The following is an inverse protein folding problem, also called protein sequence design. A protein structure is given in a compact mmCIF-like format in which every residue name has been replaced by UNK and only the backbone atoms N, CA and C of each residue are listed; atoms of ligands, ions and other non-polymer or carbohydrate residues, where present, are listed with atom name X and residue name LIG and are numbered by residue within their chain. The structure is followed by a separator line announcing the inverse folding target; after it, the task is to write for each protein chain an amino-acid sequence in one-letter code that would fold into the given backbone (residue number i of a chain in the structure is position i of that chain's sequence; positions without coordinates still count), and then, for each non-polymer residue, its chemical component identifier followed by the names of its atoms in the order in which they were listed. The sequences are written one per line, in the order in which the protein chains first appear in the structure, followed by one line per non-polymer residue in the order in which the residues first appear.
data_IF_307725235152
#
_entry.id   IF_307725235152
#
_cell.length_a   1.000
_cell.length_b   1.000
_cell.length_c   1.000
_cell.angle_alpha   90.00
_cell.angle_beta   90.00
_cell.angle_gamma   90.00
#
_symmetry.space_group_name_H-M   'P 1'
#
loop_
_entity.id
_entity.type
_entity.pdbx_description
1 polymer ?
#
# COMPACT_ATOMS: atom_id res chain seq x y z
N UNK A 1 -3.88 26.78 17.48
CA UNK A 1 -4.63 25.79 17.74
C UNK A 1 -4.23 24.70 18.20
N UNK A 2 -4.69 24.20 19.65
CA UNK A 2 -4.61 23.61 20.67
C UNK A 2 -5.33 22.49 20.36
N UNK A 3 -4.98 20.80 20.18
CA UNK A 3 -5.38 19.56 20.15
C UNK A 3 -6.26 19.41 21.41
N UNK A 4 -7.55 19.01 21.71
CA UNK A 4 -8.08 18.30 22.61
C UNK A 4 -8.85 17.35 21.99
N UNK A 5 -8.25 16.06 23.20
CA UNK A 5 -8.41 14.68 23.04
C UNK A 5 -10.03 14.38 23.46
N UNK A 6 -10.58 14.84 24.50
CA UNK A 6 -11.43 15.05 25.03
C UNK A 6 -12.65 15.53 23.96
N UNK A 7 -12.52 16.20 23.26
CA UNK A 7 -13.36 17.05 21.95
C UNK A 7 -13.29 15.75 20.97
N UNK A 8 -12.41 15.49 20.52
CA UNK A 8 -12.36 14.81 19.62
C UNK A 8 -13.20 13.32 19.83
N UNK A 9 -13.30 12.39 21.42
CA UNK A 9 -14.22 11.40 21.60
C UNK A 9 -15.41 11.94 21.74
N UNK A 10 -15.75 13.11 22.07
CA UNK A 10 -16.98 13.51 21.95
C UNK A 10 -17.95 13.62 20.38
N UNK A 11 -16.94 14.21 19.36
CA UNK A 11 -17.03 14.54 18.07
C UNK A 11 -17.47 13.13 17.23
N UNK A 12 -16.10 12.04 17.91
CA UNK A 12 -16.72 10.84 17.21
C UNK A 12 -18.04 10.24 18.22
N UNK A 13 -18.44 10.31 19.21
CA UNK A 13 -19.77 9.65 20.14
C UNK A 13 -20.88 9.93 19.64
N UNK A 14 -20.42 11.35 19.43
CA UNK A 14 -22.11 12.02 18.86
C UNK A 14 -22.08 12.18 17.63
N UNK A 15 -21.11 11.77 16.93
CA UNK A 15 -21.66 11.69 15.34
C UNK A 15 -21.76 10.27 15.27
N UNK A 16 -22.01 9.45 15.59
CA UNK A 16 -22.14 7.79 15.52
C UNK A 16 -23.86 7.91 16.43
N UNK A 17 -23.92 8.35 17.83
CA UNK A 17 -24.95 8.50 18.71
C UNK A 17 -26.18 9.28 18.41
N UNK A 18 -25.82 10.61 18.22
CA UNK A 18 -26.58 11.82 18.42
C UNK A 18 -26.12 12.65 17.11
N UNK A 19 -25.94 12.36 15.95
CA UNK A 19 -25.31 12.79 14.79
C UNK A 19 -25.66 14.32 14.26
N UNK A 20 -27.14 14.40 14.16
CA UNK A 20 -28.15 15.88 14.21
C UNK A 20 -27.13 16.62 14.67
N UNK A 21 -27.18 16.45 15.97
CA UNK A 21 -27.42 17.93 17.21
C UNK A 21 -25.88 17.83 16.86
N UNK A 22 -25.02 16.80 16.54
CA UNK A 22 -23.64 16.85 16.75
C UNK A 22 -23.28 17.43 15.42
N UNK A 23 -23.63 17.73 14.37
CA UNK A 23 -23.93 18.30 13.56
C UNK A 23 -23.91 19.41 13.80
N UNK A 24 -25.33 20.21 13.89
CA UNK A 24 -25.71 21.60 14.11
C UNK A 24 -24.98 22.01 14.76
N UNK A 25 -24.44 21.54 16.08
CA UNK A 25 -23.25 22.06 16.88
C UNK A 25 -22.54 22.46 17.09
N UNK A 26 -21.30 21.83 15.73
CA UNK A 26 -19.87 21.79 15.09
C UNK A 26 -20.10 22.83 14.62
N UNK A 27 -20.96 22.79 13.36
CA UNK A 27 -21.35 23.32 12.18
C UNK A 27 -21.65 24.71 12.54
N UNK A 28 -22.16 25.34 14.00
CA UNK A 28 -22.53 26.53 14.60
C UNK A 28 -21.29 27.14 15.02
N UNK A 29 -20.27 26.49 15.31
CA UNK A 29 -18.95 27.54 15.70
C UNK A 29 -18.34 27.59 14.80
N UNK A 30 -18.88 27.69 13.59
CA UNK A 30 -18.47 28.10 11.97
C UNK A 30 -16.35 27.60 12.12
N UNK A 31 -16.26 25.95 12.38
CA UNK A 31 -15.11 26.22 12.80
C UNK A 31 -13.91 26.25 11.06
N UNK A 32 -12.85 26.60 11.43
CA UNK A 32 -11.81 26.43 10.29
C UNK A 32 -11.40 24.93 10.01
N UNK A 33 -10.64 25.13 8.48
CA UNK A 33 -10.06 23.14 7.98
C UNK A 33 -9.05 22.90 9.31
N UNK A 34 -8.65 24.05 9.07
CA UNK A 34 -7.29 23.64 9.73
C UNK A 34 -7.54 22.90 11.49
N UNK A 35 -8.72 23.53 11.56
CA UNK A 35 -9.46 23.05 12.87
C UNK A 35 -10.14 21.82 13.57
N UNK A 36 -10.73 21.55 11.70
CA UNK A 36 -11.27 20.27 11.78
C UNK A 36 -10.52 19.52 11.43
N UNK A 37 -9.35 19.68 10.99
CA UNK A 37 -7.92 18.29 10.50
C UNK A 37 -7.65 18.39 11.80
N UNK A 38 -6.88 19.30 12.34
CA UNK A 38 -6.33 18.96 13.92
C UNK A 38 -7.23 18.10 14.92
N UNK A 39 -8.40 18.59 15.10
CA UNK A 39 -9.13 18.53 16.28
C UNK A 39 -10.13 17.01 15.49
N UNK A 40 -10.32 16.74 14.43
CA UNK A 40 -11.50 15.18 13.73
C UNK A 40 -10.86 14.52 13.02
N UNK A 41 -10.42 15.28 11.99
CA UNK A 41 -9.95 14.45 10.88
C UNK A 41 -8.71 13.38 10.81
N UNK A 42 -7.51 14.68 11.01
CA UNK A 42 -6.44 13.52 11.67
C UNK A 42 -6.02 12.77 12.41
N UNK A 43 -6.67 12.88 13.26
CA UNK A 43 -6.59 11.82 14.23
C UNK A 43 -7.24 10.51 14.21
N UNK A 44 -8.58 11.08 13.48
CA UNK A 44 -9.40 9.61 13.04
C UNK A 44 -9.00 8.95 12.07
N UNK A 45 -7.74 9.38 11.05
CA UNK A 45 -6.91 9.32 9.82
C UNK A 45 -6.05 8.29 10.63
N UNK A 46 -5.43 8.86 11.30
CA UNK A 46 -4.36 8.39 11.70
C UNK A 46 -4.83 6.79 12.68
N UNK A 47 -5.36 6.90 13.63
CA UNK A 47 -6.10 6.07 14.30
C UNK A 47 -6.53 5.05 13.26
N UNK A 48 -7.62 5.08 12.05
CA UNK A 48 -8.16 4.31 11.18
C UNK A 48 -7.01 3.05 10.52
N UNK A 49 -6.10 4.09 10.31
CA UNK A 49 -4.91 3.46 9.59
C UNK A 49 -4.33 2.78 10.23
N UNK A 50 -3.64 2.95 11.23
CA UNK A 50 -2.46 2.23 12.44
C UNK A 50 -3.41 1.38 13.14
N UNK A 51 -4.61 1.37 13.43
CA UNK A 51 -4.92 0.03 14.30
C UNK A 51 -5.86 -1.01 12.93
N UNK A 52 -6.10 -0.53 11.81
CA UNK A 52 -6.35 -1.08 10.88
C UNK A 52 -5.57 -2.63 10.19
N UNK A 53 -4.36 -1.42 9.97
CA UNK A 53 -3.26 -2.38 9.66
C UNK A 53 -2.69 -3.09 10.97
N UNK A 54 -3.09 -3.09 11.64
CA UNK A 54 -2.26 -3.64 13.00
C UNK A 54 -3.21 -4.53 13.59
N UNK A 55 -4.21 -4.63 13.35
CA UNK A 55 -5.69 -5.54 13.93
C UNK A 55 -6.11 -6.61 12.77
N UNK A 56 -6.16 -6.12 11.21
CA UNK A 56 -6.17 -7.50 10.29
C UNK A 56 -4.89 -7.94 10.30
N UNK A 57 -3.70 -7.77 10.34
CA UNK A 57 -2.33 -8.44 10.76
C UNK A 57 -2.41 -9.15 11.70
N UNK A 58 -2.81 -8.83 13.01
CA UNK A 58 -2.74 -9.90 14.29
C UNK A 58 -3.92 -10.73 14.06
N UNK A 59 -4.85 -10.74 13.46
CA UNK A 59 -6.38 -11.27 13.95
C UNK A 59 -6.65 -12.05 12.32
N UNK A 60 -6.24 -11.67 11.09
CA UNK A 60 -6.76 -12.15 9.98
C UNK A 60 -8.08 -11.35 9.73
N UNK A 61 -8.66 -10.05 10.07
CA UNK A 61 -9.69 -9.39 9.59
C UNK A 61 -9.56 -8.04 8.29
N UNK A 62 -10.38 -7.70 7.54
CA UNK A 62 -10.34 -6.98 6.96
C UNK A 62 -9.92 -5.93 7.01
N UNK A 63 -8.60 -5.50 6.33
CA UNK A 63 -7.66 -3.85 6.17
C UNK A 63 -7.69 -3.73 4.77
N UNK A 64 -8.52 -2.60 3.99
CA UNK A 64 -7.97 -2.50 3.20
C UNK A 64 -6.24 -1.56 3.43
N UNK A 65 -5.79 -1.29 4.00
CA UNK A 65 -4.49 -1.01 4.32
C UNK A 65 -3.90 -1.89 4.67
N UNK A 66 -4.05 -2.70 5.25
CA UNK A 66 -2.93 -4.02 5.99
C UNK A 66 -2.50 -5.16 4.94
N UNK A 67 -3.28 -4.87 3.77
CA UNK A 67 -2.68 -5.97 2.88
C UNK A 67 -1.35 -5.47 1.89
N UNK A 68 -1.08 -4.01 2.10
CA UNK A 68 -0.08 -3.50 1.44
C UNK A 68 1.60 -4.20 1.49
N UNK A 69 2.39 -4.35 1.37
CA UNK A 69 3.86 -5.24 1.16
C UNK A 69 4.31 -5.17 3.21
N UNK A 70 5.59 -4.83 3.26
CA UNK A 70 5.52 -4.21 4.48
C UNK A 70 4.84 -3.86 5.47
N UNK A 71 4.65 -3.46 7.26
CA UNK A 71 3.75 -2.87 7.50
C UNK A 71 4.26 -1.13 7.54
N UNK A 72 5.31 -0.94 7.06
CA UNK A 72 5.62 0.47 7.31
C UNK A 72 5.29 0.69 5.44
N UNK A 73 5.69 0.32 4.78
CA UNK A 73 4.82 0.30 3.64
C UNK A 73 3.07 0.50 3.52
N UNK A 74 2.55 -0.36 4.41
CA UNK A 74 0.90 -0.29 4.56
C UNK A 74 0.48 0.75 5.17
N UNK A 75 0.74 1.06 6.24
CA UNK A 75 0.85 2.28 7.20
C UNK A 75 1.20 3.71 6.24
N UNK A 76 2.32 3.79 5.65
CA UNK A 76 2.62 5.02 4.82
C UNK A 76 1.54 5.21 3.51
N UNK A 77 1.35 4.23 2.87
CA UNK A 77 0.52 4.31 1.51
C UNK A 77 -0.92 3.96 2.03
N UNK A 78 -1.53 3.40 2.96
CA UNK A 78 -2.47 3.81 3.70
C UNK A 78 -3.34 5.23 3.93
N UNK A 79 -2.22 6.00 4.73
CA UNK A 79 -2.20 6.76 4.98
C UNK A 79 -2.50 8.39 3.81
N UNK A 80 -1.26 8.37 3.07
CA UNK A 80 -1.56 8.89 1.98
C UNK A 80 -2.47 8.62 1.23
N UNK A 81 -3.24 7.51 0.39
CA UNK A 81 -4.29 7.35 0.40
C UNK A 81 -6.34 8.05 1.06
N UNK A 82 -5.86 7.70 2.22
CA UNK A 82 -6.80 8.22 3.00
C UNK A 82 -6.66 9.88 2.67
N UNK A 83 -5.65 10.25 2.84
CA UNK A 83 -5.42 12.29 2.78
C UNK A 83 -6.19 12.65 1.88
N UNK A 84 -5.30 11.42 0.18
CA UNK A 84 -5.91 12.38 -1.02
C UNK A 84 -7.24 11.80 -1.23
N UNK A 85 -7.65 10.61 -0.81
CA UNK A 85 -9.74 10.02 -0.49
C UNK A 85 -10.49 11.36 -0.25
N UNK A 86 -9.98 11.29 1.00
CA UNK A 86 -10.31 12.46 1.73
C UNK A 86 -10.84 13.91 1.25
N UNK A 87 -9.36 14.52 0.68
CA UNK A 87 -8.80 15.38 -0.35
C UNK A 87 -9.97 15.83 -0.63
N UNK A 88 -9.71 15.20 -2.13
CA UNK A 88 -10.40 14.56 -3.44
C UNK A 88 -12.37 14.83 -2.81
N UNK A 89 -12.85 14.26 -2.35
CA UNK A 89 -14.21 14.73 -1.50
C UNK A 89 -14.11 15.95 -1.00
N UNK A 90 -14.11 16.35 -0.05
CA UNK A 90 -14.27 17.35 0.01
C UNK A 90 -13.90 18.83 -0.75
N UNK A 91 -13.33 18.38 -2.04
CA UNK A 91 -12.93 19.40 -3.26
C UNK A 91 -14.11 19.26 -4.24
N UNK A 92 -14.69 18.42 -4.48
CA UNK A 92 -15.92 17.76 -4.98
C UNK A 92 -17.32 18.60 -4.38
N UNK A 93 -17.15 18.07 -3.31
CA UNK A 93 -18.35 18.60 -2.58
C UNK A 93 -18.16 19.59 -2.71
N UNK A 94 -17.73 20.74 -2.01
CA UNK A 94 -17.42 22.19 -1.94
C UNK A 94 -18.11 22.85 -3.44
N UNK A 95 -16.82 22.28 -4.30
CA UNK A 95 -17.33 23.17 -5.92
C UNK A 95 -18.32 22.42 -6.13
N UNK A 96 -18.68 21.67 -6.29
CA UNK A 96 -20.24 21.09 -7.03
C UNK A 96 -21.05 21.92 -6.02
N UNK A 97 -21.73 22.40 -4.81
CA UNK A 97 -22.15 23.47 -3.64
C UNK A 97 -22.27 24.69 -4.67
N UNK A 98 -21.37 25.13 -5.33
CA UNK A 98 -21.45 26.03 -5.73
C UNK A 98 -22.37 25.94 -7.22
N UNK A 99 -21.97 25.16 -8.14
CA UNK A 99 -22.67 24.70 -9.19
C UNK A 99 -24.01 24.76 -9.10
N UNK A 100 -24.63 23.66 -7.87
CA UNK A 100 -26.17 23.28 -7.72
C UNK A 100 -26.71 24.21 -6.74
N UNK A 101 -26.28 25.86 -6.63
CA UNK A 101 -26.72 27.07 -5.77
C UNK A 101 -26.60 26.46 -4.67
N UNK A 102 -26.13 25.81 -3.92
CA UNK A 102 -24.98 25.68 -2.52
C UNK A 102 -24.06 26.92 -2.32
N UNK A 103 -23.69 26.86 -0.89
CA UNK A 103 -22.24 27.76 -0.74
C UNK A 103 -21.08 26.79 -1.17
N UNK A 104 -20.36 27.44 -1.88
CA UNK A 104 -18.84 26.82 -1.67
C UNK A 104 -18.29 27.50 -0.35
N UNK A 105 -17.85 26.48 0.34
CA UNK A 105 -16.99 27.15 1.64
C UNK A 105 -16.39 25.78 2.14
N UNK A 106 -14.86 26.03 1.46
CA UNK A 106 -14.31 24.68 1.93
C UNK A 106 -14.07 24.16 3.19
N UNK A 107 -14.40 25.48 4.10
CA UNK A 107 -14.16 24.77 6.07
C UNK A 107 -15.24 24.35 6.33
N UNK A 108 -16.58 24.46 5.84
CA UNK A 108 -17.88 24.02 5.71
C UNK A 108 -17.85 22.42 4.93
N UNK A 109 -17.62 22.33 3.86
CA UNK A 109 -17.12 21.46 3.47
C UNK A 109 -16.57 20.27 3.86
N UNK A 110 -15.20 20.88 4.64
CA UNK A 110 -14.00 19.72 5.04
C UNK A 110 -14.51 19.34 6.24
N UNK A 111 -15.68 20.14 7.40
CA UNK A 111 -16.28 19.56 8.71
C UNK A 111 -17.42 18.88 8.08
N UNK A 112 -18.16 19.10 7.16
CA UNK A 112 -19.07 18.22 6.68
C UNK A 112 -18.99 17.06 5.73
N UNK A 113 -18.23 16.52 5.20
CA UNK A 113 -17.04 15.38 4.87
C UNK A 113 -16.57 14.52 6.00
N UNK A 114 -15.93 15.56 7.06
CA UNK A 114 -15.18 14.70 8.59
C UNK A 114 -16.29 13.97 9.15
N UNK A 115 -17.26 14.82 9.77
CA UNK A 115 -18.30 14.71 10.48
C UNK A 115 -19.01 13.31 9.84
N UNK A 116 -19.55 13.44 8.18
CA UNK A 116 -20.15 12.25 7.54
C UNK A 116 -19.37 10.89 7.56
N UNK A 117 -18.21 10.82 7.35
CA UNK A 117 -17.27 10.05 7.06
C UNK A 117 -17.11 9.14 8.58
N UNK A 118 -17.55 9.50 9.70
CA UNK A 118 -17.09 9.22 11.14
C UNK A 118 -17.29 7.29 10.89
N UNK A 119 -18.88 7.13 10.54
CA UNK A 119 -19.48 5.82 10.67
C UNK A 119 -18.37 4.35 9.90
N UNK A 120 -17.45 5.06 8.30
CA UNK A 120 -16.72 4.68 7.88
C UNK A 120 -15.33 4.40 8.51
N UNK A 121 -15.03 4.85 9.01
CA UNK A 121 -13.53 5.00 9.81
C UNK A 121 -13.70 4.36 10.75
N UNK A 122 -14.59 4.44 11.94
CA UNK A 122 -15.24 3.34 12.68
C UNK A 122 -15.39 1.73 12.49
N UNK A 123 -16.08 1.58 11.34
CA UNK A 123 -16.03 0.51 11.20
C UNK A 123 -15.32 0.18 10.22
N UNK A 124 -14.30 0.83 9.70
CA UNK A 124 -12.89 0.03 9.30
C UNK A 124 -11.80 -0.50 10.43
N UNK A 125 -12.26 0.15 11.46
CA UNK A 125 -11.57 -0.16 12.99
C UNK A 125 -11.84 -1.63 13.14
N UNK A 126 -12.97 -1.97 13.21
CA UNK A 126 -13.81 -3.11 14.00
C UNK A 126 -14.05 -3.91 12.80
N UNK A 127 -14.02 -3.65 11.35
CA UNK A 127 -13.87 -4.87 10.54
C UNK A 127 -12.53 -4.95 10.63
N UNK A 128 -11.27 -4.42 10.92
CA UNK A 128 -10.14 -5.43 11.13
C UNK A 128 -9.66 -6.49 12.16
N UNK A 129 -10.48 -6.24 13.05
CA UNK A 129 -10.99 -7.09 14.13
C UNK A 129 -11.98 -8.49 14.43
N UNK A 130 -12.32 -8.45 12.72
CA UNK A 130 -13.59 -9.51 12.56
C UNK A 130 -13.06 -10.40 11.06
N UNK A 131 -12.38 -11.66 11.50
CA UNK A 131 -12.12 -12.21 9.97
C UNK A 131 -13.26 -12.76 9.51
N UNK A 132 -12.98 -12.93 7.72
CA UNK A 132 -13.94 -12.72 7.25
C UNK A 132 -15.32 -11.91 6.69
N UNK A 133 -15.49 -11.70 8.28
CA UNK A 133 -17.11 -10.67 7.96
C UNK A 133 -16.89 -9.36 7.92
N UNK A 134 -15.60 -8.74 8.42
CA UNK A 134 -14.92 -7.36 8.68
C UNK A 134 -15.33 -6.54 7.27
N UNK A 135 -15.26 -7.36 6.24
CA UNK A 135 -15.78 -6.50 4.88
C UNK A 135 -17.23 -5.81 4.82
N UNK A 136 -18.10 -6.58 5.63
CA UNK A 136 -19.50 -6.43 5.45
C UNK A 136 -19.72 -5.37 7.14
N UNK A 137 -18.92 -5.07 7.60
CA UNK A 137 -18.41 -4.10 8.78
C UNK A 137 -18.49 -2.60 8.38
N UNK A 138 -17.37 -2.91 6.96
CA UNK A 138 -16.84 -2.18 6.48
C UNK A 138 -17.68 -1.53 5.20
N UNK A 139 -18.32 -1.98 4.91
CA UNK A 139 -19.75 -1.92 3.95
C UNK A 139 -20.62 -1.26 4.42
N UNK A 140 -20.63 -2.01 5.83
CA UNK A 140 -22.33 -0.74 6.47
C UNK A 140 -21.69 0.20 7.33
N UNK A 141 -20.49 0.83 7.28
CA UNK A 141 -20.09 1.78 7.74
C UNK A 141 -19.79 3.15 6.16
N UNK A 142 -19.53 2.36 5.12
CA UNK A 142 -19.37 3.20 3.75
C UNK A 142 -20.75 3.57 3.50
N UNK A 143 -21.55 2.90 3.43
CA UNK A 143 -23.39 3.00 3.05
C UNK A 143 -23.47 4.15 4.01
N UNK A 144 -23.29 3.61 5.56
CA UNK A 144 -23.90 4.87 6.41
C UNK A 144 -23.47 6.43 6.31
N UNK A 145 -22.04 6.19 6.19
CA UNK A 145 -21.40 7.53 5.92
C UNK A 145 -22.01 8.20 4.58
N UNK A 146 -22.42 7.57 3.14
CA UNK A 146 -22.82 8.10 2.23
C UNK A 146 -24.45 8.90 2.52
N UNK A 147 -25.39 7.84 3.77
CA UNK A 147 -26.21 8.44 3.98
C UNK A 147 -26.01 9.65 4.88
N UNK A 148 -25.11 9.78 5.81
CA UNK A 148 -24.72 10.85 6.51
C UNK A 148 -24.01 11.89 5.89
N UNK A 149 -23.60 11.79 4.78
CA UNK A 149 -22.97 12.83 3.47
C UNK A 149 -24.33 13.84 3.17
N UNK A 150 -25.13 12.98 2.65
CA UNK A 150 -26.42 13.39 2.11
C UNK A 150 -27.20 13.92 2.93
N UNK A 151 -27.59 13.61 4.37
CA UNK A 151 -28.22 14.38 5.20
C UNK A 151 -27.78 15.56 5.45
N UNK A 152 -26.65 15.92 5.64
CA UNK A 152 -25.80 17.06 6.39
C UNK A 152 -24.99 17.64 5.18
N UNK A 153 -25.69 17.63 4.19
CA UNK A 153 -25.29 18.79 3.02
C UNK A 153 -25.48 19.69 2.59
N UNK A 154 -27.26 19.77 3.15
CA UNK A 154 -28.19 21.05 3.63
C UNK A 154 -27.61 21.78 4.35
N UNK A 155 -27.29 20.98 5.35
CA UNK A 155 -27.11 21.58 6.43
C UNK A 155 -25.54 22.44 6.64
N UNK A 156 -24.82 21.87 5.56
CA UNK A 156 -23.16 22.62 5.74
C UNK A 156 -23.05 23.26 4.41
N UNK A 157 -23.57 23.10 3.44
CA UNK A 157 -23.50 23.63 2.33
C UNK A 157 -24.33 24.38 1.83
N UNK A 158 -25.52 24.66 2.46
CA UNK A 158 -26.90 25.29 1.91
C UNK A 158 -27.58 24.70 1.01
N UNK A 159 -27.19 23.12 0.55
CA UNK A 159 -27.48 23.15 -1.08
C UNK A 159 -29.05 23.24 -0.86
N UNK A 160 -29.89 23.36 -1.81
CA UNK A 160 -31.31 23.27 -2.04
C UNK A 160 -31.58 22.09 -1.92
N UNK A 161 -32.97 21.74 -1.24
CA UNK A 161 -33.48 20.32 -1.43
C UNK A 161 -34.20 19.71 -2.81
N UNK A 162 -34.21 20.63 -3.52
CA UNK A 162 -34.58 20.00 -4.98
C UNK A 162 -33.38 19.67 -6.01
N UNK A 163 -32.57 20.12 -5.47
CA UNK A 163 -31.02 20.07 -6.24
C UNK A 163 -30.09 18.95 -5.32
N UNK A 164 -30.30 18.91 -3.75
CA UNK A 164 -29.77 17.86 -2.88
C UNK A 164 -29.43 16.62 -3.61
N UNK A 165 -30.36 15.79 -3.96
CA UNK A 165 -30.17 14.48 -5.21
C UNK A 165 -28.91 14.60 -6.15
N UNK A 166 -29.05 15.48 -6.74
CA UNK A 166 -28.50 15.75 -8.27
C UNK A 166 -27.18 16.08 -7.97
N UNK A 167 -26.55 16.86 -6.72
CA UNK A 167 -25.50 17.40 -6.25
C UNK A 167 -24.74 16.01 -5.62
N UNK A 168 -25.59 15.54 -4.60
CA UNK A 168 -24.83 14.35 -4.20
C UNK A 168 -24.45 13.11 -5.12
N UNK A 169 -25.07 12.54 -6.38
CA UNK A 169 -24.96 12.00 -7.46
C UNK A 169 -23.69 12.23 -8.35
N UNK A 170 -23.99 13.53 -8.78
CA UNK A 170 -23.01 14.04 -9.58
C UNK A 170 -21.58 14.25 -8.69
N UNK A 171 -21.66 14.21 -7.47
CA UNK A 171 -20.31 14.25 -6.33
C UNK A 171 -19.83 13.38 -6.64
N UNK A 172 -20.62 11.97 -6.04
CA UNK A 172 -19.92 10.43 -6.35
C UNK A 172 -19.44 10.31 -7.79
N UNK A 173 -19.86 10.27 -8.84
CA UNK A 173 -19.47 9.84 -10.19
C UNK A 173 -18.26 10.59 -10.24
N UNK A 174 -18.29 12.01 -9.80
CA UNK A 174 -16.85 12.98 -10.36
C UNK A 174 -15.63 12.74 -9.21
N UNK A 175 -16.15 12.20 -7.85
CA UNK A 175 -15.27 11.64 -6.72
C UNK A 175 -14.62 9.99 -7.52
N UNK A 176 -15.44 9.47 -8.15
CA UNK A 176 -15.04 8.52 -8.79
C UNK A 176 -14.03 8.23 -9.44
N UNK A 177 -14.71 8.95 -10.95
CA UNK A 177 -13.79 9.41 -12.28
C UNK A 177 -12.30 9.95 -11.57
N UNK A 178 -12.28 10.74 -10.39
CA UNK A 178 -10.80 11.65 -10.29
C UNK A 178 -10.17 10.49 -9.53
N UNK A 179 -10.84 9.48 -8.99
CA UNK A 179 -10.23 8.13 -7.85
C UNK A 179 -9.50 7.29 -9.03
N UNK A 180 -10.40 7.19 -10.11
CA UNK A 180 -9.85 6.42 -11.08
C UNK A 180 -8.37 6.90 -11.86
N UNK A 181 -8.44 8.10 -12.02
CA UNK A 181 -7.42 9.00 -12.75
C UNK A 181 -6.33 8.85 -12.01
N UNK A 182 -6.45 9.19 -10.48
CA UNK A 182 -5.48 9.24 -9.49
C UNK A 182 -4.77 7.95 -9.44
N UNK A 183 -5.75 7.28 -9.17
CA UNK A 183 -5.48 5.33 -9.31
C UNK A 183 -4.43 4.86 -10.27
N UNK A 184 -5.06 5.82 -11.38
CA UNK A 184 -4.01 5.22 -12.82
C UNK A 184 -2.68 5.79 -12.60
N UNK A 185 -2.60 7.13 -12.37
CA UNK A 185 -1.08 7.42 -12.18
C UNK A 185 -0.70 6.96 -11.08
N UNK A 186 -1.14 6.73 -10.10
CA UNK A 186 -0.46 6.20 -8.91
C UNK A 186 0.26 4.29 -9.12
N UNK A 187 -0.70 3.96 -10.38
CA UNK A 187 -0.31 2.57 -10.41
C UNK A 187 -1.27 1.49 -10.16
N UNK A 188 -2.45 2.09 -9.23
CA UNK A 188 -3.15 1.05 -8.66
C UNK A 188 -4.69 0.81 -9.24
N UNK A 189 -4.35 1.27 -10.65
CA UNK A 189 -5.50 1.33 -11.25
C UNK A 189 -6.11 -0.30 -11.51
N UNK A 190 -5.07 -0.95 -11.70
CA UNK A 190 -5.00 -2.74 -11.38
C UNK A 190 -5.75 -3.28 -9.72
N UNK A 191 -5.91 -2.98 -8.97
CA UNK A 191 -6.02 -3.31 -7.71
C UNK A 191 -7.81 -3.17 -7.10
N UNK A 192 -8.67 -2.62 -7.81
CA UNK A 192 -9.56 -2.74 -8.08
C UNK A 192 -10.44 -3.84 -8.87
N UNK A 193 -9.03 -4.62 -9.85
CA UNK A 193 -9.46 -5.48 -10.77
C UNK A 193 -9.00 -7.21 -10.62
N UNK A 194 -8.47 -7.03 -9.40
CA UNK A 194 -7.87 -8.52 -8.61
C UNK A 194 -8.84 -9.44 -8.31
N UNK A 195 -10.24 -8.68 -8.10
CA UNK A 195 -11.50 -9.84 -8.08
C UNK A 195 -12.33 -9.98 -9.29
N UNK A 196 -12.14 -9.40 -10.28
CA UNK A 196 -13.20 -9.46 -11.61
C UNK A 196 -12.28 -9.96 -12.94
N UNK A 197 -11.08 -9.76 -12.84
CA UNK A 197 -10.56 -10.53 -14.25
C UNK A 197 -10.15 -11.67 -14.63
N UNK A 198 -11.10 -12.47 -13.69
CA UNK A 198 -10.10 -13.81 -13.82
C UNK A 198 -11.09 -14.74 -14.81
N UNK A 199 -12.07 -14.01 -15.46
CA UNK A 199 -13.26 -14.75 -16.61
C UNK A 199 -13.29 -13.99 -17.65
N UNK A 200 -12.32 -13.18 -18.53
CA UNK A 200 -12.32 -12.59 -19.78
C UNK A 200 -11.24 -12.03 -20.19
N UNK A 201 -9.84 -13.08 -20.19
CA UNK A 201 -9.27 -13.17 -21.69
C UNK A 201 -8.11 -14.67 -22.03
N UNK A 202 -9.03 -14.98 -22.95
CA UNK A 202 -8.34 -16.07 -23.53
C UNK A 202 -8.23 -15.94 -25.15
N UNK A 203 -7.12 -15.53 -25.89
CA UNK A 203 -7.02 -15.31 -27.18
C UNK A 203 -6.75 -13.12 -27.41
N UNK A 204 -5.52 -12.84 -27.90
CA UNK A 204 -5.02 -13.61 -29.15
C UNK A 204 -3.64 -12.34 -29.09
N UNK A 205 -2.43 -12.82 -29.56
CA UNK A 205 -1.54 -12.10 -30.54
C UNK A 205 -1.18 -10.62 -30.40
N UNK A 206 -0.47 -10.54 -30.09
CA UNK A 206 0.55 -8.71 -30.55
C UNK A 206 0.13 -7.50 -30.24
N UNK A 207 0.61 -7.14 -29.41
CA UNK A 207 1.11 -5.91 -29.43
C UNK A 207 2.80 -5.56 -28.63
N UNK A 208 3.37 -4.71 -29.42
CA UNK A 208 4.74 -4.55 -29.00
C UNK A 208 4.32 -3.09 -28.31
N UNK A 209 3.76 -3.09 -27.23
CA UNK A 209 4.22 -1.51 -26.64
C UNK A 209 5.32 -1.49 -26.61
N UNK A 210 5.62 -0.19 -26.45
CA UNK A 210 7.36 0.27 -26.24
C UNK A 210 7.45 0.47 -24.78
N UNK A 211 8.23 -0.40 -24.35
CA UNK A 211 8.55 -0.27 -22.58
C UNK A 211 9.38 1.24 -22.19
N UNK A 212 8.30 1.76 -21.06
CA UNK A 212 8.56 2.89 -20.60
C UNK A 212 9.75 2.10 -19.20
N UNK A 213 10.75 3.00 -19.25
CA UNK A 213 11.38 3.01 -18.04
C UNK A 213 11.22 3.57 -17.38
N UNK A 214 9.98 3.08 -16.39
CA UNK A 214 9.57 4.12 -14.87
C UNK A 214 8.88 2.51 -13.95
N UNK A 215 8.77 3.06 -12.93
CA UNK A 215 7.92 2.25 -11.74
C UNK A 215 6.89 1.51 -12.02
N UNK A 216 6.14 1.91 -13.27
CA UNK A 216 5.18 0.60 -13.39
C UNK A 216 5.26 -0.46 -14.53
N UNK A 217 6.53 0.08 -15.30
CA UNK A 217 7.11 -0.60 -15.71
C UNK A 217 7.78 -1.84 -15.27
N UNK A 218 8.48 -1.68 -14.51
CA UNK A 218 9.50 -2.64 -13.16
C UNK A 218 8.40 -3.01 -12.77
N UNK A 219 7.30 -2.94 -11.98
CA UNK A 219 6.16 -3.64 -11.62
C UNK A 219 5.49 -4.87 -12.23
N UNK A 220 5.14 -4.47 -13.65
CA UNK A 220 4.86 -5.83 -14.80
C UNK A 220 5.75 -6.27 -14.61
N UNK A 221 6.88 -6.12 -15.01
CA UNK A 221 8.06 -6.77 -15.01
C UNK A 221 8.28 -7.59 -13.93
N UNK A 222 8.15 -7.20 -12.65
CA UNK A 222 8.52 -8.23 -11.53
C UNK A 222 7.02 -8.87 -11.23
N UNK A 223 5.84 -8.76 -11.75
CA UNK A 223 4.59 -9.70 -11.57
C UNK A 223 5.13 -10.91 -12.16
N UNK A 224 5.67 -10.47 -14.05
CA UNK A 224 5.71 -11.50 -14.89
C UNK A 224 6.57 -12.26 -14.15
N UNK A 225 7.94 -12.30 -13.49
CA UNK A 225 8.67 -12.62 -12.67
C UNK A 225 8.19 -13.60 -11.97
N UNK A 226 7.44 -13.00 -10.77
CA UNK A 226 6.42 -13.73 -9.77
C UNK A 226 5.69 -14.34 -10.38
N UNK A 227 5.02 -14.52 -11.41
CA UNK A 227 4.17 -15.48 -12.57
C UNK A 227 4.84 -17.11 -12.43
N UNK A 228 6.31 -16.33 -13.33
CA UNK A 228 6.84 -17.58 -13.87
C UNK A 228 7.52 -18.52 -12.59
N UNK A 229 7.73 -17.85 -11.93
CA UNK A 229 8.31 -18.51 -10.30
C UNK A 229 7.46 -19.10 -9.67
N UNK A 230 6.44 -18.85 -9.85
CA UNK A 230 5.40 -19.79 -8.88
C UNK A 230 4.83 -20.65 -9.71
N UNK A 231 4.68 -20.61 -11.34
CA UNK A 231 4.73 -22.05 -12.27
C UNK A 231 5.71 -22.72 -11.89
N UNK A 232 7.04 -22.37 -11.39
CA UNK A 232 8.09 -23.82 -11.21
C UNK A 232 7.63 -24.51 -10.15
N UNK A 233 8.04 -25.83 -10.79
CA UNK A 233 7.69 -27.49 -10.33
C UNK A 233 8.86 -27.72 -10.16
N UNK A 234 9.23 -28.46 -9.30
CA UNK A 234 10.36 -29.11 -8.61
C UNK A 234 10.41 -30.14 -7.65
N UNK A 235 10.70 -31.34 -7.95
CA UNK A 235 10.29 -32.87 -7.42
C UNK A 235 11.68 -33.12 -6.65
N UNK A 236 11.53 -33.18 -5.29
CA UNK A 236 13.50 -33.35 -4.57
C UNK A 236 13.35 -34.25 -4.86
N UNK A 237 14.50 -34.71 -4.71
CA UNK A 237 15.07 -36.37 -4.87
C UNK A 237 14.71 -36.91 -3.17
N UNK A 238 14.67 -37.98 -3.39
CA UNK A 238 13.48 -39.52 -2.01
C UNK A 238 14.66 -39.42 -0.91
N UNK A 239 16.12 -39.05 -1.05
CA UNK A 239 17.13 -39.32 -0.18
C UNK A 239 17.43 -37.40 0.16
N UNK A 240 16.69 -36.44 -0.18
CA UNK A 240 16.69 -35.11 0.17
C UNK A 240 17.90 -34.81 0.46
N UNK A 241 19.07 -35.42 -0.34
CA UNK A 241 20.64 -34.91 -0.85
C UNK A 241 20.45 -33.95 -1.45
N UNK A 242 21.55 -32.88 -1.39
CA UNK A 242 21.68 -32.39 -2.56
C UNK A 242 22.96 -32.15 -3.15
N UNK A 243 22.97 -32.18 -4.65
CA UNK A 243 23.78 -32.28 -5.19
C UNK A 243 24.98 -31.38 -5.26
N UNK A 244 26.17 -31.46 -5.48
CA UNK A 244 27.35 -30.83 -5.98
C UNK A 244 27.24 -29.95 -6.47
N UNK A 245 26.31 -30.06 -7.58
CA UNK A 245 25.78 -29.20 -8.81
C UNK A 245 24.75 -28.21 -8.83
N UNK A 246 23.72 -28.57 -7.51
CA UNK A 246 22.99 -27.77 -7.28
C UNK A 246 23.44 -26.74 -6.43
N UNK A 247 24.34 -27.12 -5.44
CA UNK A 247 24.87 -26.12 -4.44
C UNK A 247 25.98 -25.16 -5.50
N UNK A 248 26.19 -25.71 -6.30
CA UNK A 248 27.39 -24.80 -7.27
C UNK A 248 26.26 -23.51 -8.32
N UNK A 249 25.41 -23.90 -8.49
CA UNK A 249 23.98 -23.27 -9.50
C UNK A 249 24.01 -22.06 -7.93
N UNK A 250 23.33 -22.58 -7.30
CA UNK A 250 22.83 -21.70 -6.11
C UNK A 250 23.83 -20.64 -5.41
N UNK A 251 25.37 -20.94 -5.38
CA UNK A 251 26.54 -19.92 -5.25
C UNK A 251 26.43 -19.00 -6.20
N UNK A 252 26.03 -19.64 -7.71
CA UNK A 252 26.77 -18.71 -8.54
C UNK A 252 25.13 -17.87 -8.49
N UNK A 253 23.88 -17.50 -8.50
CA UNK A 253 22.70 -16.84 -7.88
C UNK A 253 23.04 -15.71 -7.36
N UNK A 254 23.85 -16.07 -5.79
CA UNK A 254 23.90 -15.06 -5.13
C UNK A 254 25.09 -14.51 -4.89
N UNK A 255 26.14 -14.60 -6.05
CA UNK A 255 27.42 -14.15 -6.45
C UNK A 255 27.12 -12.87 -7.31
N UNK A 256 25.95 -13.03 -8.04
CA UNK A 256 25.05 -11.86 -9.33
C UNK A 256 24.22 -11.43 -8.24
N UNK A 257 23.44 -12.02 -7.60
CA UNK A 257 22.86 -11.07 -6.65
C UNK A 257 23.58 -10.07 -5.71
N UNK A 258 24.44 -10.19 -5.07
CA UNK A 258 25.25 -9.69 -4.37
C UNK A 258 26.16 -8.42 -4.79
N UNK A 259 26.21 -9.00 -6.49
CA UNK A 259 26.92 -7.94 -7.26
C UNK A 259 25.66 -6.62 -7.32
N UNK A 260 24.36 -6.75 -8.23
CA UNK A 260 23.09 -6.29 -8.32
C UNK A 260 23.05 -5.26 -6.86
N UNK A 261 23.05 -5.49 -5.74
CA UNK A 261 22.98 -4.81 -4.34
C UNK A 261 24.37 -3.95 -4.10
N UNK A 262 25.54 -4.25 -4.55
CA UNK A 262 26.69 -3.54 -4.41
C UNK A 262 26.14 -2.27 -5.12
N UNK A 263 26.08 -2.68 -6.77
CA UNK A 263 25.66 -1.62 -7.42
C UNK A 263 24.59 -0.77 -7.37
N UNK A 264 23.83 -1.42 -6.64
CA UNK A 264 22.74 -0.93 -5.92
C UNK A 264 23.21 0.45 -4.42
N UNK A 265 23.81 -0.07 -3.65
CA UNK A 265 24.38 0.66 -2.96
C UNK A 265 25.39 1.77 -3.13
N UNK A 266 26.30 1.30 -4.09
CA UNK A 266 26.89 2.48 -4.72
C UNK A 266 26.62 3.15 -5.42
N UNK A 267 25.60 3.08 -5.90
CA UNK A 267 24.48 3.96 -6.37
C UNK A 267 23.72 5.26 -5.34
N UNK A 268 23.19 4.53 -4.53
CA UNK A 268 22.35 5.17 -3.74
C UNK A 268 23.65 6.14 -2.62
N UNK A 269 24.79 5.66 -2.20
CA UNK A 269 25.48 6.30 -1.75
C UNK A 269 25.81 7.56 -2.28
N UNK A 270 26.22 7.15 -3.82
CA UNK A 270 26.07 8.57 -4.76
C UNK A 270 24.91 9.44 -4.60
N UNK A 271 23.95 9.31 -4.66
CA UNK A 271 22.74 10.03 -4.39
C UNK A 271 23.09 10.85 -3.08
N UNK A 272 23.12 10.05 -1.95
CA UNK A 272 23.58 10.40 -0.86
C UNK A 272 24.44 11.68 -0.58
N UNK A 273 25.66 11.42 -1.09
CA UNK A 273 27.11 12.12 -1.15
C UNK A 273 26.24 13.68 -2.37
N UNK A 274 25.71 13.27 -2.80
CA UNK A 274 25.37 14.79 -3.82
C UNK A 274 24.39 15.15 -2.87
N UNK A 275 23.47 14.62 -2.19
CA UNK A 275 22.64 15.56 -1.43
C UNK A 275 23.18 16.04 -0.39
N UNK A 276 24.26 15.86 0.18
CA UNK A 276 24.81 16.38 1.05
C UNK A 276 25.99 17.48 0.91
N UNK A 277 26.23 17.54 -0.59
CA UNK A 277 27.07 18.40 -1.37
C UNK A 277 26.25 19.37 -1.63
N UNK A 278 24.93 19.24 -1.89
CA UNK A 278 23.88 20.45 -1.89
C UNK A 278 23.76 21.03 -0.84
N UNK A 279 23.48 20.02 0.29
CA UNK A 279 23.19 20.75 1.87
C UNK A 279 24.11 21.98 1.89
N UNK A 280 25.60 21.11 1.94
CA UNK A 280 27.10 22.29 2.59
C UNK A 280 26.57 23.49 1.35
N UNK A 281 26.26 23.18 0.36
CA UNK A 281 26.43 24.30 -0.22
C UNK A 281 25.45 25.29 0.01
N UNK A 282 24.20 24.85 0.67
CA UNK A 282 23.52 25.54 1.02
C UNK A 282 22.05 25.63 -0.54
N UNK A 283 22.06 25.05 -1.06
CA UNK A 283 20.97 24.93 -2.43
C UNK A 283 20.00 23.76 -1.45
N UNK A 284 18.69 24.14 -1.98
CA UNK A 284 17.13 23.62 -1.52
C UNK A 284 17.03 22.11 -2.29
N UNK A 285 16.77 21.54 -1.51
CA UNK A 285 16.17 20.00 -2.62
C UNK A 285 15.20 20.30 -3.36
N UNK A 286 16.19 20.26 -5.06
CA UNK A 286 14.45 20.39 -5.58
C UNK A 286 13.80 19.03 -6.15
N UNK A 287 12.69 19.47 -6.85
CA UNK A 287 11.72 18.63 -7.14
C UNK A 287 12.12 17.18 -7.88
N UNK A 288 13.48 17.90 -8.97
CA UNK A 288 14.11 16.83 -9.41
C UNK A 288 15.06 15.50 -8.68
N UNK A 289 15.64 16.49 -7.76
CA UNK A 289 16.54 15.42 -6.73
C UNK A 289 15.39 14.80 -5.89
N UNK A 290 13.94 15.12 -5.25
CA UNK A 290 13.14 14.33 -5.17
C UNK A 290 12.91 13.08 -5.89
N UNK A 291 12.57 13.71 -6.98
CA UNK A 291 12.12 12.60 -8.16
C UNK A 291 12.98 11.24 -8.51
N UNK A 292 14.47 11.83 -8.36
CA UNK A 292 15.32 10.89 -8.46
C UNK A 292 15.57 10.18 -7.46
N UNK A 293 15.16 10.48 -5.80
CA UNK A 293 15.11 9.96 -4.91
C UNK A 293 13.86 8.60 -5.09
N UNK A 294 12.91 9.19 -5.57
CA UNK A 294 11.72 8.32 -5.50
C UNK A 294 11.97 7.45 -7.04
N UNK A 295 12.18 7.97 -8.01
CA UNK A 295 13.06 6.87 -9.11
C UNK A 295 14.26 5.51 -8.46
N UNK A 296 14.45 5.75 -7.56
CA UNK A 296 15.37 4.75 -6.90
C UNK A 296 14.63 4.29 -5.93
N UNK A 297 13.29 4.21 -5.78
CA UNK A 297 12.85 3.39 -4.87
C UNK A 297 12.23 2.01 -6.00
N UNK A 298 12.09 2.47 -7.17
CA UNK A 298 11.78 1.27 -8.41
C UNK A 298 12.98 0.20 -8.46
N UNK A 299 14.31 0.22 -8.16
CA UNK A 299 15.53 0.04 -7.94
C UNK A 299 15.52 -0.95 -6.58
N UNK A 300 14.94 -0.38 -5.35
CA UNK A 300 15.01 -1.19 -4.21
C UNK A 300 13.88 -2.00 -4.28
N UNK A 301 12.39 -2.48 -5.23
CA UNK A 301 12.03 -3.48 -5.31
C UNK A 301 13.06 -4.68 -5.84
N UNK A 302 13.23 -3.74 -7.16
CA UNK A 302 14.32 -4.91 -7.83
C UNK A 302 15.01 -5.68 -6.50
N UNK A 303 16.13 -4.90 -5.73
CA UNK A 303 16.97 -5.37 -5.02
C UNK A 303 16.73 -6.64 -4.27
N UNK A 304 15.33 -6.22 -4.06
CA UNK A 304 14.59 -7.47 -2.92
C UNK A 304 14.37 -8.67 -3.77
N UNK A 305 14.04 -8.58 -4.79
CA UNK A 305 13.74 -9.88 -5.76
C UNK A 305 14.81 -10.05 -6.64
N UNK A 306 16.08 -9.51 -6.36
CA UNK A 306 17.31 -9.88 -7.09
C UNK A 306 17.19 -11.13 -7.00
N UNK A 307 17.36 -11.69 -6.47
CA UNK A 307 17.71 -13.44 -6.59
C UNK A 307 16.91 -14.00 -7.61
N UNK A 308 15.50 -14.06 -7.35
CA UNK A 308 14.66 -14.70 -8.39
C UNK A 308 14.85 -13.67 -9.58
N UNK A 309 15.11 -12.77 -9.80
CA UNK A 309 15.49 -12.10 -11.07
C UNK A 309 16.30 -12.68 -11.81
N UNK A 310 17.58 -13.25 -10.76
CA UNK A 310 19.05 -13.78 -11.73
C UNK A 310 18.78 -15.11 -11.85
N UNK A 311 17.97 -16.22 -10.90
CA UNK A 311 17.39 -17.63 -11.38
C UNK A 311 16.57 -17.21 -12.73
N UNK A 312 15.32 -16.70 -13.02
CA UNK A 312 14.67 -16.66 -14.06
C UNK A 312 15.11 -15.81 -15.20
N UNK A 313 15.68 -14.57 -15.00
CA UNK A 313 16.99 -14.84 -16.30
C UNK A 313 17.48 -15.05 -16.72
N UNK A 314 18.27 -16.31 -15.68
CA UNK A 314 19.22 -17.53 -16.33
C UNK A 314 18.62 -18.47 -16.78
N UNK A 315 17.18 -18.61 -16.84
CA UNK A 315 16.34 -19.80 -17.26
C UNK A 315 16.73 -20.74 -16.45
N UNK A 316 16.77 -20.45 -14.89
CA UNK A 316 16.87 -21.57 -13.75
C UNK A 316 15.43 -21.55 -13.19
N UNK A 317 15.14 -22.93 -12.44
CA UNK A 317 13.96 -23.15 -11.64
C UNK A 317 13.93 -22.62 -10.37
N UNK A 318 13.18 -21.55 -9.76
CA UNK A 318 12.59 -20.96 -8.67
C UNK A 318 12.54 -22.24 -7.72
N UNK A 319 11.63 -23.03 -7.55
CA UNK A 319 11.31 -24.20 -6.94
C UNK A 319 12.75 -25.22 -6.48
N UNK A 320 13.21 -25.46 -7.53
CA UNK A 320 14.67 -26.09 -7.37
C UNK A 320 15.66 -24.93 -6.28
N UNK A 321 15.85 -23.86 -6.76
CA UNK A 321 16.50 -22.93 -6.13
C UNK A 321 15.89 -23.05 -5.01
N UNK A 322 15.09 -22.59 -4.39
CA UNK A 322 13.84 -22.11 -3.08
C UNK A 322 14.54 -23.61 -2.05
N UNK A 323 14.33 -24.74 -2.69
CA UNK A 323 14.39 -25.46 -1.85
C UNK A 323 16.35 -25.78 -1.63
N UNK A 324 17.19 -25.78 -2.53
CA UNK A 324 18.35 -25.77 -1.98
C UNK A 324 18.61 -24.91 -1.14
N UNK A 325 17.97 -23.74 -1.23
CA UNK A 325 18.13 -22.63 0.31
C UNK A 325 17.78 -23.18 1.50
N UNK A 326 16.31 -23.84 1.43
CA UNK A 326 15.98 -24.42 2.53
C UNK A 326 17.13 -25.70 2.85
N UNK A 327 17.49 -26.56 2.42
CA UNK A 327 18.02 -27.63 2.92
C UNK A 327 19.53 -27.46 2.90
N UNK A 328 20.12 -26.26 2.82
CA UNK A 328 21.32 -25.66 2.94
C UNK A 328 21.32 -25.07 4.13
N UNK A 329 19.86 -24.14 4.56
CA UNK A 329 19.90 -23.46 6.03
C UNK A 329 19.74 -24.79 7.00
N UNK A 330 18.99 -25.72 6.68
CA UNK A 330 18.60 -26.52 7.84
C UNK A 330 19.61 -27.38 8.24
N UNK A 331 20.56 -27.68 6.72
CA UNK A 331 22.34 -28.21 7.31
C UNK A 331 22.94 -27.17 8.20
N UNK A 332 23.10 -26.16 7.67
CA UNK A 332 23.57 -24.88 8.91
C UNK A 332 23.11 -25.40 10.17
N UNK A 333 22.02 -25.12 10.25
CA UNK A 333 21.41 -24.72 11.87
C UNK A 333 21.12 -26.03 12.45
N UNK A 334 21.47 -27.00 11.86
CA UNK A 334 21.48 -28.35 12.60
C UNK A 334 22.70 -28.73 12.70
N UNK A 335 23.92 -28.18 11.60
CA UNK A 335 25.40 -28.40 11.77
C UNK A 335 25.71 -29.78 11.78
N UNK A 336 25.04 -30.16 10.76
CA UNK A 336 25.13 -32.25 10.21
C UNK A 336 24.75 -32.96 11.37
N UNK A 337 23.46 -32.65 12.20
CA UNK A 337 23.19 -33.37 13.55
C UNK A 337 21.39 -34.00 12.53
N UNK A 338 21.41 -34.87 12.93
CA UNK A 338 19.97 -35.89 12.60
C UNK A 338 20.13 -36.84 11.43
N UNK A 339 19.33 -36.22 10.40
CA UNK A 339 19.02 -37.24 8.93
C UNK A 339 20.50 -37.78 8.19
N UNK A 340 20.88 -38.37 7.45
CA UNK A 340 21.94 -38.59 6.92
C UNK A 340 21.71 -37.60 5.95
N UNK A 341 20.62 -36.93 5.01
CA UNK A 341 20.92 -36.18 4.56
C UNK A 341 21.12 -34.81 4.67
N UNK A 342 20.79 -34.40 5.99
CA UNK A 342 21.27 -33.21 6.96
C UNK A 342 22.89 -33.34 7.05
N UNK A 343 23.30 -34.17 7.21
CA UNK A 343 24.76 -34.99 7.37
C UNK A 343 25.13 -34.60 6.14
N UNK A 344 25.12 -35.24 4.90
CA UNK A 344 25.68 -34.94 3.55
C UNK A 344 25.49 -33.20 3.18
N UNK A 345 23.82 -32.80 2.96
CA UNK A 345 23.90 -31.28 2.96
C UNK A 345 24.97 -30.66 3.97
N UNK A 346 24.94 -30.87 4.71
CA UNK A 346 26.05 -30.33 5.81
C UNK A 346 27.61 -30.42 5.26
N UNK A 347 28.41 -31.30 5.08
CA UNK A 347 29.40 -31.25 4.19
C UNK A 347 29.67 -30.48 3.28
N UNK A 348 28.56 -30.64 2.09
CA UNK A 348 28.05 -29.77 1.01
C UNK A 348 28.46 -27.88 1.32
N UNK A 349 28.00 -27.82 2.69
CA UNK A 349 27.48 -26.73 2.68
C UNK A 349 28.76 -25.47 3.26
N UNK A 350 29.71 -26.75 4.82
CA UNK A 350 31.09 -26.41 4.35
C UNK A 350 32.04 -26.61 3.40
N UNK A 351 31.69 -27.10 2.19
CA UNK A 351 32.86 -27.10 0.82
C UNK A 351 32.80 -25.86 0.77
N UNK A 352 31.43 -24.93 0.43
CA UNK A 352 30.89 -23.86 0.12
C UNK A 352 30.86 -22.79 0.78
N UNK A 353 31.31 -23.04 2.08
CA UNK A 353 31.02 -21.85 2.86
C UNK A 353 31.44 -20.50 2.99
N UNK A 354 32.24 -20.17 2.48
CA UNK A 354 33.14 -19.37 2.20
C UNK A 354 31.97 -18.31 0.93
N UNK A 355 31.78 -18.89 0.15
CA UNK A 355 30.78 -18.19 -1.01
C UNK A 355 29.45 -18.37 -0.77
N UNK A 356 28.81 -19.07 0.43
CA UNK A 356 27.50 -18.73 1.11
C UNK A 356 27.79 -17.81 1.93
N UNK A 357 28.51 -17.80 2.79
CA UNK A 357 29.21 -16.69 4.10
C UNK A 357 29.66 -15.31 3.41
N UNK A 358 29.69 -15.06 2.27
CA UNK A 358 30.74 -14.05 1.72
C UNK A 358 29.22 -12.85 2.09
N UNK A 359 29.78 -11.50 2.93
CA UNK A 359 28.51 -11.14 3.55
C UNK A 359 28.40 -9.71 2.39
N UNK A 360 26.74 -9.59 2.92
CA UNK A 360 26.39 -8.21 2.25
C UNK A 360 26.70 -7.27 2.65
#
# INVERSE_FOLDING_TARGET
MTFDFAKTISLIKGGLLNHQATWESYLSETPDWQQTALQLTGPLILANVLLSVILSRMLGGFAYAGYYGNFFSAIFFGLVMAVIGFAIAVFVFNFLAGVFNGKSDFSRAFAAVSLAAIPAWVAGILAALVPFIGFLIALAGGIMSLVFMYKIMPLALGVPDNKRLLHFIASLVVIFIINLIVGSIIGIGTIGSTGYNEVYTKSSGGSRSSGGSGLVGQMERQARLMDSAEADVFNPPANEELSDSQVRKYVKVLDKTRAIHKEYADKMQKYTDELKAKEDAGEEISFSDLTKMYSGAGSIVGANNAEMEVVKTGNGNWAEHSWVKEQLRIAQIQQGDGSDAIAHNYSLYQKYEDQLNATN
#
